data_IF_641510785042
#
_entry.id   IF_641510785042
#
_cell.length_a   1.000
_cell.length_b   1.000
_cell.length_c   1.000
_cell.angle_alpha   90.00
_cell.angle_beta   90.00
_cell.angle_gamma   90.00
#
_symmetry.space_group_name_H-M   'P 1'
#
loop_
_entity.id
_entity.type
_entity.pdbx_description
1 polymer ?
#
# COMPACT_ATOMS: atom_id res chain seq x y z
N UNK A 1 4.06 9.44 -4.96
CA UNK A 1 5.37 8.53 -5.36
C UNK A 1 5.98 7.61 -4.91
N UNK A 2 5.33 5.90 -5.43
CA UNK A 2 5.85 5.15 -5.15
C UNK A 2 7.10 4.86 -5.56
N UNK A 3 8.60 4.97 -4.94
CA UNK A 3 9.82 4.75 -5.41
C UNK A 3 10.86 3.55 -5.72
N UNK A 4 10.32 2.61 -4.66
CA UNK A 4 10.59 1.34 -3.94
C UNK A 4 9.75 0.00 -3.92
N UNK A 5 9.94 -1.34 -4.08
CA UNK A 5 9.51 -2.13 -3.60
C UNK A 5 10.34 -3.15 -2.84
N UNK A 6 10.15 -3.34 -1.45
CA UNK A 6 11.34 -4.71 -1.07
C UNK A 6 11.09 -5.47 -1.38
N UNK A 7 10.64 -6.06 -2.15
CA UNK A 7 10.83 -7.62 -3.12
C UNK A 7 11.55 -7.10 -4.20
N UNK A 8 11.71 -5.64 -4.58
CA UNK A 8 12.15 -5.16 -6.59
C UNK A 8 10.91 -5.08 -7.20
N UNK A 9 11.32 -5.20 -8.03
CA UNK A 9 10.46 -4.93 -9.54
C UNK A 9 9.84 -6.13 -9.95
N UNK A 10 10.65 -7.52 -9.81
CA UNK A 10 10.38 -9.03 -9.63
C UNK A 10 9.00 -9.43 -8.62
N UNK A 11 9.19 -8.91 -7.54
CA UNK A 11 8.05 -9.01 -6.24
C UNK A 11 6.12 -8.87 -6.92
N UNK A 12 5.68 -9.89 -6.21
CA UNK A 12 4.45 -9.98 -6.72
C UNK A 12 3.69 -8.17 -6.42
N UNK A 13 3.95 -7.78 -5.60
CA UNK A 13 3.45 -5.95 -5.41
C UNK A 13 3.85 -5.37 -6.16
N UNK A 14 4.91 -5.11 -6.91
CA UNK A 14 6.01 -4.14 -7.69
C UNK A 14 5.12 -4.93 -9.02
N UNK A 15 4.86 -5.83 -9.51
CA UNK A 15 4.08 -6.76 -10.48
C UNK A 15 2.90 -6.33 -10.61
N UNK A 16 1.86 -6.20 -9.40
CA UNK A 16 0.82 -5.75 -9.53
C UNK A 16 0.48 -4.17 -9.56
N UNK A 17 1.03 -3.79 -9.20
CA UNK A 17 1.21 -2.36 -9.39
C UNK A 17 1.65 -1.68 -10.62
N UNK A 18 2.38 -2.47 -11.25
CA UNK A 18 3.40 -1.97 -12.62
C UNK A 18 2.28 -2.62 -13.86
N UNK A 19 1.93 -3.82 -13.41
CA UNK A 19 1.54 -4.16 -14.88
C UNK A 19 0.20 -4.99 -14.97
N UNK A 20 -0.49 -3.99 -13.43
CA UNK A 20 -1.89 -5.04 -12.97
C UNK A 20 -2.07 -6.25 -12.74
N UNK A 21 -0.70 -6.64 -12.80
CA UNK A 21 -0.99 -8.70 -12.80
C UNK A 21 -1.06 -9.02 -11.82
N UNK A 22 -2.19 -9.79 -10.69
CA UNK A 22 -2.47 -10.33 -9.34
C UNK A 22 -1.69 -11.73 -9.77
N UNK A 23 -0.74 -11.62 -8.33
CA UNK A 23 -0.12 -12.92 -7.91
C UNK A 23 -1.18 -13.83 -7.12
N UNK A 24 -0.78 -15.31 -6.71
CA UNK A 24 -1.63 -15.63 -6.05
C UNK A 24 -1.36 -15.27 -4.59
N UNK A 25 -0.13 -14.55 -3.91
CA UNK A 25 -0.40 -13.71 -2.44
C UNK A 25 -1.24 -12.88 -2.35
N UNK A 26 -2.02 -12.32 -3.59
CA UNK A 26 -2.96 -11.32 -3.35
C UNK A 26 -4.48 -11.69 -3.70
N UNK A 27 -5.20 -11.88 -2.39
CA UNK A 27 -6.28 -12.69 -2.53
C UNK A 27 -7.46 -11.86 -3.51
N UNK A 28 -8.22 -12.61 -4.39
CA UNK A 28 -9.38 -11.34 -5.47
C UNK A 28 -10.29 -10.81 -4.09
N UNK A 29 -10.14 -10.77 -2.79
CA UNK A 29 -11.08 -10.19 -2.01
C UNK A 29 -10.49 -8.89 -1.25
N UNK A 30 -9.41 -8.50 -1.67
CA UNK A 30 -8.71 -7.94 -1.43
C UNK A 30 -7.87 -6.79 -2.53
N UNK A 31 -8.18 -7.42 -3.89
CA UNK A 31 -7.25 -6.65 -4.70
C UNK A 31 -7.29 -5.60 -5.20
N UNK A 32 -9.12 -4.65 -5.12
CA UNK A 32 -9.50 -3.37 -5.31
C UNK A 32 -9.51 -3.00 -4.39
N UNK A 33 -9.08 -2.97 -3.32
CA UNK A 33 -8.69 -2.49 -2.15
C UNK A 33 -7.14 -2.11 -2.04
N UNK A 34 -6.42 -3.15 -2.23
CA UNK A 34 -4.99 -3.05 -2.53
C UNK A 34 -4.51 -1.98 -3.25
N UNK A 35 -5.05 -2.08 -5.24
CA UNK A 35 -5.18 -1.25 -6.15
C UNK A 35 -5.56 0.45 -5.39
N UNK A 36 -6.13 0.23 -4.63
CA UNK A 36 -6.59 2.03 -4.18
C UNK A 36 -6.15 2.60 -3.37
N UNK A 37 -5.37 1.74 -2.55
CA UNK A 37 -4.67 2.03 -1.42
C UNK A 37 -3.16 2.43 -2.15
N UNK A 38 -2.74 1.53 -3.05
CA UNK A 38 -1.77 2.32 -3.74
C UNK A 38 -1.93 3.70 -4.55
N UNK A 39 -2.87 3.69 -5.50
CA UNK A 39 -3.20 4.54 -6.21
C UNK A 39 -3.26 5.97 -4.73
N UNK A 40 -3.82 6.17 -4.05
CA UNK A 40 -3.60 7.03 -2.76
C UNK A 40 -2.52 7.19 -2.53
N UNK A 41 -1.43 6.00 -2.18
CA UNK A 41 0.00 6.24 -1.93
C UNK A 41 0.98 7.28 -3.07
N UNK A 42 0.58 6.87 -4.03
CA UNK A 42 1.09 7.20 -5.12
C UNK A 42 0.69 8.78 -5.28
N UNK A 43 -0.16 9.08 -5.26
CA UNK A 43 -0.92 10.87 -5.42
C UNK A 43 -0.82 11.09 -3.77
N UNK A 44 -0.20 11.02 -3.06
CA UNK A 44 -0.58 11.77 -1.36
C UNK A 44 1.24 12.75 -2.03
N UNK A 45 0.46 13.75 -1.92
CA UNK A 45 1.76 15.40 -1.94
C UNK A 45 1.64 15.12 -0.27
N UNK A 46 1.24 15.03 0.48
CA UNK A 46 0.87 15.06 1.87
C UNK A 46 0.96 14.40 2.84
N UNK A 47 1.62 14.08 3.85
CA UNK A 47 1.11 12.39 4.73
C UNK A 47 -0.52 12.90 5.33
N UNK A 48 -0.48 14.27 5.62
CA UNK A 48 -1.99 14.23 5.89
C UNK A 48 -3.30 13.52 4.82
N UNK A 49 -2.60 14.09 3.53
CA UNK A 49 -3.55 12.75 2.55
C UNK A 49 -3.90 11.56 3.09
N UNK A 50 -2.87 11.07 3.49
CA UNK A 50 -2.95 9.36 3.88
C UNK A 50 -3.89 9.17 5.08
N UNK A 51 -4.22 10.13 5.43
CA UNK A 51 -4.92 9.48 6.72
C UNK A 51 -6.58 10.02 5.94
N UNK A 52 -6.99 10.28 4.90
CA UNK A 52 -7.96 10.38 4.26
C UNK A 52 -8.28 8.90 2.93
N UNK A 53 -9.45 8.38 2.93
CA UNK A 53 -10.35 8.28 3.78
C UNK A 53 -9.91 7.80 4.82
N UNK A 54 -11.19 7.71 6.16
CA UNK A 54 -10.54 7.00 7.23
C UNK A 54 -10.66 5.53 7.19
N UNK A 55 -11.53 4.63 6.28
CA UNK A 55 -10.68 3.63 6.29
C UNK A 55 -9.39 3.54 6.01
N UNK A 56 -8.49 3.86 5.56
CA UNK A 56 -7.14 3.80 5.65
C UNK A 56 -6.27 3.59 6.99
N UNK A 57 -6.91 4.10 7.98
CA UNK A 57 -6.38 3.47 9.10
C UNK A 57 -4.75 4.21 8.94
N UNK A 58 -4.08 5.03 8.92
CA UNK A 58 -3.22 5.44 8.75
C UNK A 58 -2.19 5.65 10.46
N UNK A 59 -1.09 5.00 10.18
CA UNK A 59 -0.49 5.00 11.66
C UNK A 59 1.01 5.17 11.45
N UNK A 60 1.38 6.08 12.17
CA UNK A 60 2.99 6.09 12.19
C UNK A 60 3.49 4.84 12.85
N UNK A 61 4.40 4.32 12.64
CA UNK A 61 4.99 2.77 13.26
C UNK A 61 5.93 3.39 14.59
N UNK A 62 6.41 2.76 15.84
CA UNK A 62 7.14 3.29 16.33
C UNK A 62 7.79 2.23 17.06
N UNK A 63 8.74 1.82 17.65
CA UNK A 63 10.01 1.17 18.30
C UNK A 63 10.90 1.14 17.27
N UNK A 64 11.24 -0.17 16.90
CA UNK A 64 12.29 -1.03 15.79
C UNK A 64 11.43 -0.81 14.58
N UNK A 65 10.09 -0.37 14.28
CA UNK A 65 10.10 0.18 13.34
C UNK A 65 9.22 1.62 12.86
N UNK A 66 10.57 2.42 13.85
CA UNK A 66 10.31 4.30 13.99
C UNK A 66 10.59 4.75 12.74
N UNK A 67 10.26 5.89 11.57
CA UNK A 67 10.31 5.96 10.09
C UNK A 67 9.71 5.31 9.67
N UNK A 68 8.66 4.24 10.05
CA UNK A 68 7.65 3.70 9.01
C UNK A 68 6.21 4.02 8.98
N UNK A 69 5.82 3.91 8.42
CA UNK A 69 3.96 3.88 8.40
C UNK A 69 3.07 2.75 7.48
N UNK A 70 2.30 2.89 8.56
CA UNK A 70 1.36 1.45 8.07
C UNK A 70 0.05 1.97 7.09
N UNK A 71 -0.67 1.56 6.20
CA UNK A 71 -2.33 1.37 5.43
C UNK A 71 -2.31 0.17 5.87
N UNK A 72 -3.82 -0.03 6.05
CA UNK A 72 -4.66 -0.98 5.96
C UNK A 72 -5.35 -1.38 5.20
N UNK A 73 -5.22 -2.24 4.58
CA UNK A 73 -5.50 -2.99 3.52
C UNK A 73 -6.73 -3.64 3.48
N UNK A 74 -7.38 -4.24 4.16
CA UNK A 74 -8.44 -5.37 4.53
C UNK A 74 -8.66 -5.19 6.35
N UNK A 75 -9.68 -5.10 6.86
CA UNK A 75 -10.43 -5.43 8.23
C UNK A 75 -10.17 -6.44 9.58
N UNK A 76 -9.72 -7.13 8.44
CA UNK A 76 -8.86 -8.49 9.10
C UNK A 76 -7.80 -8.16 9.66
#
# INVERSE_FOLDING_TARGET
MIKSFKEGLSGSLARFYLDGKRSKDIPVTIESSLKRKLDIIESATTERSLFSPPGNNYERLSGSLEGWSSIRVNIQ
#
